data_IF_001850568381
#
_entry.id   IF_001850568381
#
_cell.length_a   1.000
_cell.length_b   1.000
_cell.length_c   1.000
_cell.angle_alpha   90.00
_cell.angle_beta   90.00
_cell.angle_gamma   90.00
#
_symmetry.space_group_name_H-M   'P 1'
#
loop_
_entity.id
_entity.type
_entity.pdbx_description
1 polymer ?
#
# COMPACT_ATOMS: atom_id res chain seq x y z
N UNK A 1 10.60 9.75 3.73
CA UNK A 1 10.80 10.70 4.95
C UNK A 1 11.53 11.79 4.87
N UNK A 2 12.17 12.69 5.38
CA UNK A 2 13.16 13.82 5.27
C UNK A 2 13.32 13.96 7.13
N UNK A 3 14.52 13.43 7.48
CA UNK A 3 14.90 13.62 8.14
C UNK A 3 16.00 14.50 8.71
N UNK A 4 16.01 14.79 9.68
CA UNK A 4 17.39 16.06 10.05
C UNK A 4 18.11 15.38 10.91
N UNK A 5 19.27 15.95 11.03
CA UNK A 5 20.62 15.38 11.93
C UNK A 5 20.51 15.12 12.99
N UNK A 6 19.31 15.40 13.83
CA UNK A 6 19.07 14.65 15.22
C UNK A 6 18.43 13.65 15.18
N UNK A 7 17.70 12.80 13.81
CA UNK A 7 17.02 11.61 13.89
C UNK A 7 15.43 11.83 13.54
N UNK A 8 15.36 13.12 13.45
CA UNK A 8 13.77 13.22 14.10
C UNK A 8 13.39 13.41 12.14
N UNK A 9 11.85 12.90 12.24
CA UNK A 9 11.43 13.06 11.33
C UNK A 9 10.68 14.50 10.67
N UNK A 10 11.27 15.57 9.77
CA UNK A 10 10.66 16.56 9.64
C UNK A 10 9.53 16.50 8.70
N UNK A 11 9.58 15.46 7.47
CA UNK A 11 8.47 15.40 6.94
C UNK A 11 8.20 14.21 6.12
N UNK A 12 6.48 13.76 6.13
CA UNK A 12 6.07 12.62 5.70
C UNK A 12 5.35 13.22 4.15
N UNK A 13 5.89 13.04 2.84
CA UNK A 13 5.20 13.24 1.86
C UNK A 13 3.91 11.69 1.90
N UNK A 14 2.77 12.25 1.97
CA UNK A 14 1.59 11.80 1.69
C UNK A 14 1.63 10.89 -0.12
N UNK A 15 2.42 10.01 -0.64
CA UNK A 15 2.36 9.70 -2.01
C UNK A 15 1.12 9.41 -2.39
N UNK A 16 0.12 8.96 -1.73
CA UNK A 16 -1.34 8.60 -2.08
C UNK A 16 -2.47 9.09 -1.10
N UNK A 17 -3.41 9.27 -1.82
CA UNK A 17 -4.30 10.25 -0.77
C UNK A 17 -5.83 10.04 -0.70
N UNK A 18 -6.21 9.16 -0.41
CA UNK A 18 -7.34 8.84 0.00
C UNK A 18 -8.09 8.55 -1.15
N UNK A 19 -7.44 7.06 -1.61
CA UNK A 19 -8.29 6.41 -2.92
C UNK A 19 -8.97 5.15 -2.02
N UNK A 20 -10.31 5.18 -3.35
CA UNK A 20 -11.28 3.68 -2.90
C UNK A 20 -10.48 2.80 -4.09
N UNK A 21 -10.45 1.84 -3.97
CA UNK A 21 -10.22 0.44 -5.43
C UNK A 21 -10.88 -0.63 -4.54
N UNK A 22 -11.94 -0.84 -5.84
CA UNK A 22 -12.02 -2.28 -5.59
C UNK A 22 -11.68 -3.25 -6.60
N UNK A 23 -10.71 -4.44 -6.59
CA UNK A 23 -10.49 -5.10 -7.99
C UNK A 23 -11.62 -6.74 -7.74
N UNK A 24 -11.83 -7.23 -8.50
CA UNK A 24 -12.60 -8.12 -8.65
C UNK A 24 -11.69 -9.52 -8.97
N UNK A 25 -12.12 -10.48 -8.79
CA UNK A 25 -11.58 -11.79 -9.30
C UNK A 25 -11.67 -11.88 -10.62
N UNK A 26 -10.66 -12.18 -11.35
CA UNK A 26 -10.21 -12.20 -12.51
C UNK A 26 -10.28 -11.14 -13.65
N UNK A 27 -10.54 -9.73 -12.87
CA UNK A 27 -10.36 -8.37 -13.11
C UNK A 27 -8.90 -8.24 -13.34
N UNK A 28 -8.36 -7.40 -14.38
CA UNK A 28 -6.71 -6.71 -14.50
C UNK A 28 -6.71 -5.58 -14.38
N UNK A 29 -5.82 -4.80 -13.92
CA UNK A 29 -6.11 -3.58 -13.70
C UNK A 29 -4.99 -3.00 -13.75
N UNK A 30 -4.68 -1.63 -14.39
CA UNK A 30 -3.84 -0.77 -14.47
C UNK A 30 -3.60 0.18 -14.48
N UNK A 31 -2.24 0.97 -13.28
CA UNK A 31 -2.85 2.10 -12.87
C UNK A 31 -1.18 3.06 -13.42
N UNK A 32 -1.75 4.29 -14.12
CA UNK A 32 -1.08 4.87 -15.25
C UNK A 32 -0.98 6.22 -14.83
N UNK A 33 0.06 7.36 -15.17
CA UNK A 33 0.33 8.31 -14.79
C UNK A 33 1.70 8.51 -14.72
N UNK A 34 2.13 9.84 -14.82
CA UNK A 34 3.64 10.56 -14.45
C UNK A 34 4.54 10.23 -13.60
N UNK A 35 6.02 10.03 -13.86
CA UNK A 35 6.79 9.45 -13.16
C UNK A 35 6.33 10.36 -11.85
N UNK A 36 6.74 9.99 -10.70
CA UNK A 36 6.09 10.57 -9.24
C UNK A 36 5.50 10.40 -8.77
N UNK A 37 4.26 9.89 -9.43
CA UNK A 37 3.19 10.02 -9.47
C UNK A 37 2.21 9.22 -7.87
N UNK A 38 3.13 8.06 -7.66
CA UNK A 38 3.05 7.41 -6.61
C UNK A 38 2.27 6.54 -6.62
N UNK A 39 2.20 5.42 -7.94
CA UNK A 39 1.53 4.24 -8.75
C UNK A 39 2.39 3.38 -7.85
N UNK A 40 4.06 3.06 -8.10
CA UNK A 40 4.58 2.29 -7.23
C UNK A 40 4.32 1.86 -5.77
N UNK A 41 4.34 3.57 -5.02
CA UNK A 41 4.17 3.13 -3.60
C UNK A 41 2.43 2.76 -3.32
N UNK A 42 1.30 2.87 -4.26
CA UNK A 42 0.10 2.53 -4.02
C UNK A 42 -0.03 0.92 -4.08
N UNK A 43 0.89 0.40 -5.34
CA UNK A 43 1.00 -0.97 -5.68
C UNK A 43 1.42 -1.73 -4.67
N UNK A 44 2.91 -1.08 -3.83
CA UNK A 44 3.43 -1.97 -2.41
C UNK A 44 2.70 -1.33 -1.41
N UNK A 45 1.95 -0.47 -1.63
CA UNK A 45 0.71 0.02 -0.26
C UNK A 45 0.38 -1.82 -0.10
N UNK A 46 -1.03 -1.77 -1.33
CA UNK A 46 -2.21 -2.85 -1.50
C UNK A 46 -1.54 -4.56 -0.84
N UNK A 47 0.19 -4.06 -1.14
CA UNK A 47 0.93 -5.88 -0.69
C UNK A 47 1.46 -5.60 0.02
N UNK A 48 0.78 -4.51 1.32
CA UNK A 48 1.62 -4.18 2.68
C UNK A 48 3.04 -4.92 2.54
N UNK A 49 3.60 -4.41 1.96
CA UNK A 49 5.00 -3.65 1.77
C UNK A 49 5.27 -2.56 2.12
N UNK A 50 4.45 -1.98 2.09
CA UNK A 50 5.12 -0.31 3.12
C UNK A 50 3.28 -0.05 3.93
N UNK A 51 3.61 0.58 5.40
CA UNK A 51 3.04 1.19 5.97
C UNK A 51 1.80 2.05 5.67
N UNK A 52 0.36 1.88 5.55
CA UNK A 52 -0.37 2.90 5.03
C UNK A 52 -1.36 2.58 5.68
N UNK A 53 -2.39 4.07 5.92
CA UNK A 53 -3.66 3.75 6.61
C UNK A 53 -5.03 3.24 5.70
N UNK A 54 -6.06 2.89 6.87
CA UNK A 54 -7.35 2.61 6.14
C UNK A 54 -7.67 1.12 6.30
N UNK A 55 -8.26 0.49 5.19
CA UNK A 55 -8.85 -0.88 5.03
C UNK A 55 -8.54 -1.46 4.05
N UNK A 56 -7.62 -2.77 3.74
CA UNK A 56 -7.56 -3.17 2.72
C UNK A 56 -8.03 -4.72 3.07
N UNK A 57 -9.17 -5.40 1.87
CA UNK A 57 -9.73 -6.63 2.49
C UNK A 57 -9.35 -7.51 1.17
N UNK A 58 -8.84 -8.21 1.32
CA UNK A 58 -8.82 -9.45 0.41
C UNK A 58 -9.51 -10.76 0.51
N UNK A 59 -9.76 -11.36 0.10
CA UNK A 59 -10.67 -12.73 -0.06
C UNK A 59 -11.67 -12.48 1.29
N UNK A 60 -12.74 -11.11 1.48
CA UNK A 60 -13.03 -11.23 2.69
C UNK A 60 -12.31 -11.20 4.06
N UNK A 61 -11.37 -11.08 4.23
CA UNK A 61 -10.38 -11.29 5.07
C UNK A 61 -9.87 -9.26 5.14
N UNK A 62 -10.32 -8.42 6.14
CA UNK A 62 -9.17 -7.38 6.52
C UNK A 62 -8.10 -7.89 7.18
N UNK A 63 -6.83 -7.40 5.82
CA UNK A 63 -5.20 -7.71 6.00
C UNK A 63 -4.44 -6.11 6.71
N UNK A 64 -5.26 -5.55 6.74
CA UNK A 64 -4.97 -4.33 7.43
C UNK A 64 -3.79 -3.86 8.65
N UNK A 65 -4.31 -5.13 9.49
CA UNK A 65 -3.92 -5.48 10.87
C UNK A 65 -3.28 -6.70 11.05
N UNK A 66 -2.33 -7.39 9.68
CA UNK A 66 -1.93 -8.74 9.75
C UNK A 66 -0.20 -8.63 9.82
N UNK A 67 0.32 -9.61 10.99
CA UNK A 67 1.29 -9.29 10.84
C UNK A 67 2.31 -10.04 9.63
N UNK A 68 3.76 -9.60 9.14
CA UNK A 68 4.42 -9.91 8.13
C UNK A 68 4.23 -11.38 8.06
N UNK A 69 4.24 -12.02 9.34
CA UNK A 69 4.07 -13.75 8.85
C UNK A 69 2.72 -13.88 8.14
N UNK A 70 1.81 -13.34 8.69
CA UNK A 70 0.32 -13.62 8.42
C UNK A 70 0.46 -13.22 6.80
N UNK A 71 0.58 -12.55 6.57
CA UNK A 71 0.62 -11.43 5.54
C UNK A 71 1.87 -12.18 4.37
N UNK A 72 2.58 -12.64 4.44
CA UNK A 72 3.95 -13.36 3.26
C UNK A 72 2.89 -15.01 2.82
N UNK A 73 1.83 -15.69 3.24
CA UNK A 73 1.74 -16.43 2.11
C UNK A 73 0.40 -15.86 1.66
N UNK A 74 -0.31 -15.16 2.07
CA UNK A 74 -0.84 -13.90 1.30
C UNK A 74 -0.65 -13.49 -0.52
N UNK A 75 0.53 -12.92 -0.20
CA UNK A 75 1.02 -12.02 -1.07
C UNK A 75 1.14 -12.86 -2.48
N UNK A 76 1.05 -14.49 -2.33
CA UNK A 76 1.55 -14.94 -3.51
C UNK A 76 0.00 -15.58 -4.59
N UNK A 77 -0.79 -14.87 -3.57
CA UNK A 77 -2.51 -15.48 -3.70
C UNK A 77 -2.90 -14.01 -4.94
N UNK A 78 -2.27 -12.90 -4.40
CA UNK A 78 -2.70 -11.68 -4.60
C UNK A 78 -2.75 -11.37 -5.96
#
# INVERSE_FOLDING_TARGET
LRVNWLGRVTSCLKAVNDISLTIRRGQTVGVVGESGSGKSTLGRAILRLLPSTGTIVFASNDVSAFTEERMRPLRKRM
#
